data_IF_003004372859
#
_entry.id   IF_003004372859
#
_cell.length_a   1.000
_cell.length_b   1.000
_cell.length_c   1.000
_cell.angle_alpha   90.00
_cell.angle_beta   90.00
_cell.angle_gamma   90.00
#
_symmetry.space_group_name_H-M   'P 1'
#
loop_
_entity.id
_entity.type
_entity.pdbx_description
1 polymer ?
#
# COMPACT_ATOMS: atom_id res chain seq x y z
N UNK A 1 11.38 -11.34 14.00
CA UNK A 1 10.16 -11.94 13.34
C UNK A 1 9.05 -11.66 13.49
N UNK A 2 8.13 -10.62 12.81
CA UNK A 2 6.98 -10.70 13.77
C UNK A 2 6.09 -12.17 12.70
N UNK A 3 5.52 -12.54 13.27
CA UNK A 3 4.89 -13.82 12.64
C UNK A 3 3.63 -13.11 11.42
N UNK A 4 4.33 -14.16 10.26
CA UNK A 4 4.03 -14.44 8.69
C UNK A 4 2.04 -14.59 8.55
N UNK A 5 1.60 -14.45 10.16
CA UNK A 5 0.39 -14.11 9.44
C UNK A 5 -0.75 -13.38 8.75
N UNK A 6 -1.35 -13.47 7.59
CA UNK A 6 -2.03 -12.85 7.05
C UNK A 6 -0.92 -11.73 5.74
N UNK A 7 0.56 -12.11 5.77
CA UNK A 7 0.96 -11.40 5.08
C UNK A 7 0.47 -11.14 3.24
N UNK A 8 0.29 -9.95 2.67
CA UNK A 8 0.26 -10.28 1.64
C UNK A 8 0.92 -10.03 0.52
N UNK A 9 1.57 -10.16 -0.79
CA UNK A 9 2.53 -10.07 -1.96
C UNK A 9 2.83 -8.45 -1.97
N UNK A 10 1.85 -7.76 -1.56
CA UNK A 10 2.36 -6.32 -1.14
C UNK A 10 2.72 -5.85 -0.07
N UNK A 11 2.60 -6.86 1.40
CA UNK A 11 3.90 -6.80 2.64
C UNK A 11 5.38 -7.20 2.14
N UNK A 12 5.46 -8.52 1.40
CA UNK A 12 6.64 -8.90 1.13
C UNK A 12 7.11 -7.40 0.20
N UNK A 13 6.79 -7.21 -0.76
CA UNK A 13 7.27 -5.95 -1.60
C UNK A 13 7.56 -4.76 -0.86
N UNK A 14 6.51 -4.77 -0.15
CA UNK A 14 6.71 -3.28 1.08
C UNK A 14 8.25 -3.50 1.88
N UNK A 15 8.44 -4.71 2.47
CA UNK A 15 9.09 -5.28 3.53
C UNK A 15 10.78 -5.06 2.56
N UNK A 16 10.54 -5.35 1.35
CA UNK A 16 11.99 -5.94 0.55
C UNK A 16 12.41 -4.17 -0.60
N UNK A 17 11.17 -3.45 -0.10
CA UNK A 17 11.37 -1.85 -0.80
C UNK A 17 11.51 -1.90 -2.47
N UNK A 18 10.70 -3.06 -2.74
CA UNK A 18 10.58 -3.67 -4.27
C UNK A 18 9.29 -2.47 -4.88
N UNK A 19 9.56 -1.09 -5.16
CA UNK A 19 8.42 -0.44 -5.57
C UNK A 19 7.65 -1.00 -6.89
N UNK A 20 8.91 -1.85 -7.94
CA UNK A 20 8.39 -2.22 -9.52
C UNK A 20 7.63 -3.26 -8.83
N UNK A 21 7.03 -4.23 -7.66
CA UNK A 21 6.63 -5.16 -7.53
C UNK A 21 5.23 -4.63 -6.77
N UNK A 22 5.27 -3.57 -6.07
CA UNK A 22 4.35 -3.17 -5.72
C UNK A 22 3.15 -1.89 -7.12
N UNK A 23 4.18 -2.34 -7.84
CA UNK A 23 3.18 -1.29 -8.81
C UNK A 23 2.74 -2.52 -10.18
N UNK A 24 2.97 -3.57 -9.79
CA UNK A 24 2.87 -4.52 -10.79
C UNK A 24 1.74 -5.47 -10.06
N UNK A 25 1.64 -5.89 -8.56
CA UNK A 25 0.40 -5.93 -8.08
C UNK A 25 -0.95 -5.49 -8.00
N UNK A 26 -0.44 -4.10 -7.81
CA UNK A 26 -1.80 -3.03 -7.64
C UNK A 26 -2.04 -3.12 -9.12
N UNK A 27 -1.86 -3.06 -10.50
CA UNK A 27 -2.13 -3.14 -12.11
C UNK A 27 -2.67 -4.33 -11.84
N UNK A 28 -2.81 -5.31 -11.06
CA UNK A 28 -3.34 -6.92 -10.97
C UNK A 28 -4.37 -6.35 -9.90
N UNK A 29 -5.13 -5.71 -9.32
CA UNK A 29 -6.25 -5.56 -8.47
C UNK A 29 -5.58 -5.47 -6.91
N UNK A 30 -4.20 -6.00 -6.66
CA UNK A 30 -4.42 -6.44 -5.20
C UNK A 30 -4.14 -4.93 -4.50
N UNK A 31 -4.60 -4.95 -2.97
CA UNK A 31 -4.87 -4.11 -2.30
C UNK A 31 -3.64 -3.97 -1.39
N UNK A 32 -3.36 -2.40 -1.83
CA UNK A 32 -2.09 -1.87 -0.78
C UNK A 32 -3.01 -1.70 0.09
N UNK A 33 -3.47 -1.80 1.02
CA UNK A 33 -4.39 -1.01 2.47
C UNK A 33 -4.86 -2.20 3.29
N UNK A 34 -4.57 -3.64 2.88
CA UNK A 34 -5.14 -4.62 3.36
C UNK A 34 -4.26 -4.79 4.74
N UNK A 35 -4.64 -5.48 6.00
CA UNK A 35 -4.24 -5.47 6.94
C UNK A 35 -4.06 -7.19 6.89
N UNK A 36 -2.54 -7.21 8.06
CA UNK A 36 -2.20 -8.37 8.47
C UNK A 36 -2.92 -8.63 9.83
N UNK A 37 -2.34 -9.89 9.99
CA UNK A 37 -2.86 -10.35 11.54
C UNK A 37 -2.88 -9.52 12.97
N UNK A 38 -1.46 -9.08 12.81
CA UNK A 38 -0.99 -8.04 13.36
C UNK A 38 -2.13 -6.89 13.48
N UNK A 39 -2.30 -6.65 11.86
CA UNK A 39 -3.15 -4.89 12.46
C UNK A 39 -1.87 -4.22 11.27
N UNK A 40 -0.84 -4.54 10.55
CA UNK A 40 -0.44 -4.06 9.68
C UNK A 40 -0.19 -3.89 8.32
N UNK A 41 -0.49 -2.74 7.83
CA UNK A 41 -0.54 -2.51 6.17
C UNK A 41 0.87 -2.81 5.56
N UNK A 42 0.87 -3.04 4.41
CA UNK A 42 2.15 -2.82 3.28
C UNK A 42 2.41 -1.30 3.76
N UNK A 43 1.91 0.15 3.83
CA UNK A 43 2.53 0.91 4.20
C UNK A 43 3.19 1.00 5.20
N UNK A 44 2.47 0.22 6.59
CA UNK A 44 3.53 0.31 7.68
C UNK A 44 4.28 -0.15 7.71
N UNK A 45 4.61 -1.48 7.11
CA UNK A 45 5.79 -2.62 6.84
C UNK A 45 6.87 -1.60 6.09
N UNK A 46 6.63 -0.63 4.76
CA UNK A 46 7.65 0.11 4.58
C UNK A 46 7.94 1.13 5.11
N UNK A 47 7.33 1.55 6.00
CA UNK A 47 7.29 2.44 7.58
C UNK A 47 8.51 2.15 8.26
N UNK A 48 8.40 1.06 8.90
CA UNK A 48 9.29 -0.43 9.65
C UNK A 48 10.51 -0.13 9.45
N UNK A 49 10.92 -0.53 7.62
CA UNK A 49 11.67 -0.86 7.18
C UNK A 49 12.19 0.14 6.61
N UNK A 50 12.07 1.50 6.42
CA UNK A 50 12.68 2.53 5.50
C UNK A 50 12.46 2.48 4.47
N UNK A 51 11.57 2.22 3.54
CA UNK A 51 11.33 1.94 2.39
C UNK A 51 11.48 3.37 1.83
N UNK A 52 11.22 4.30 1.34
CA UNK A 52 10.90 5.76 1.25
C UNK A 52 10.10 5.70 -0.02
N UNK A 53 10.94 5.15 -1.17
CA UNK A 53 10.25 5.02 -2.60
C UNK A 53 8.86 4.12 -2.28
N UNK A 54 8.80 2.92 -1.41
CA UNK A 54 7.70 2.10 -1.35
C UNK A 54 6.36 3.35 -0.82
N UNK A 55 6.78 3.85 0.33
CA UNK A 55 5.87 4.50 0.90
C UNK A 55 5.29 6.09 0.18
N UNK A 56 6.14 6.85 -0.49
CA UNK A 56 5.30 7.55 -2.02
C UNK A 56 4.91 7.20 -2.96
N UNK A 57 5.21 5.47 -3.07
CA UNK A 57 4.28 5.26 -3.98
C UNK A 57 2.83 4.52 -3.77
N UNK A 58 2.65 3.81 -2.16
CA UNK A 58 1.59 3.81 -1.74
C UNK A 58 0.78 5.08 -1.56
N UNK A 59 1.10 6.64 -0.84
CA UNK A 59 0.49 7.60 -0.28
C UNK A 59 0.08 8.35 -1.90
N UNK A 60 1.11 8.36 -3.15
CA UNK A 60 0.10 8.69 -4.07
C UNK A 60 -0.97 7.68 -4.70
N UNK A 61 -0.71 6.74 -4.35
CA UNK A 61 -1.92 5.67 -4.54
C UNK A 61 -3.42 6.13 -4.09
N UNK A 62 -3.07 6.22 -2.37
CA UNK A 62 -4.25 6.52 -1.16
C UNK A 62 -4.72 7.95 -1.83
N UNK A 63 -3.75 9.25 -1.98
CA UNK A 63 -4.12 10.33 -2.04
C UNK A 63 -5.11 10.25 -4.16
N UNK A 64 -4.55 9.74 -5.11
CA UNK A 64 -5.55 9.42 -6.18
C UNK A 64 -7.06 9.12 -5.80
N UNK A 65 -7.21 8.36 -4.80
CA UNK A 65 -9.13 8.01 -4.30
C UNK A 65 -9.21 8.94 -3.52
N UNK A 66 -8.61 9.72 -2.82
CA UNK A 66 -9.53 10.84 -2.14
C UNK A 66 -9.67 12.06 -3.11
N UNK A 67 -9.36 12.28 -4.35
CA UNK A 67 -9.45 13.29 -5.53
C UNK A 67 -10.72 12.90 -6.10
N UNK A 68 -10.94 11.52 -6.15
CA UNK A 68 -12.23 11.10 -7.21
C UNK A 68 -13.32 11.22 -6.23
N UNK A 69 -13.59 11.20 -5.21
CA UNK A 69 -14.64 11.66 -4.23
C UNK A 69 -14.62 12.86 -4.14
N UNK A 70 -14.03 13.91 -3.96
CA UNK A 70 -14.52 15.37 -4.12
C UNK A 70 -14.79 15.37 -5.13
N UNK A 71 -14.32 14.92 -6.29
CA UNK A 71 -15.12 15.89 -7.74
C UNK A 71 -16.72 14.96 -7.99
N UNK A 72 -16.76 13.65 -7.16
CA UNK A 72 -17.99 13.34 -7.56
C UNK A 72 -19.23 14.04 -6.52
N UNK A 73 -18.62 15.13 -5.56
CA UNK A 73 -19.75 15.50 -5.09
C UNK A 73 -20.09 17.32 -5.24
N UNK A 74 -19.23 17.77 -6.51
CA UNK A 74 -19.73 19.10 -7.16
C UNK A 74 -21.09 19.13 -8.14
N UNK A 75 -22.43 18.86 -7.02
CA UNK A 75 -22.92 19.38 -7.71
C UNK A 75 -23.10 21.02 -7.86
N UNK A 76 -23.68 20.56 -9.49
CA UNK A 76 -24.10 22.27 -9.78
C UNK A 76 -25.61 22.54 -9.44
#
# INVERSE_FOLDING_TARGET
MHMAGGWTPAHCAAERGSQAILKALVQRGVSVTKKDFAGDTPKRVAEIYGRQDCLEFIERLLNKVHVKISLLYRKD
#
